data_IF_726783987239
#
_entry.id   IF_726783987239
#
_cell.length_a   1.000
_cell.length_b   1.000
_cell.length_c   1.000
_cell.angle_alpha   90.00
_cell.angle_beta   90.00
_cell.angle_gamma   90.00
#
_symmetry.space_group_name_H-M   'P 1'
#
loop_
_entity.id
_entity.type
_entity.pdbx_description
1 polymer ?
#
# COMPACT_ATOMS: atom_id res chain seq x y z
N UNK A 1 7.94 2.83 20.07
CA UNK A 1 6.94 1.67 20.20
C UNK A 1 7.96 0.79 21.02
N UNK A 2 9.80 -0.20 20.94
CA UNK A 2 9.85 -0.79 21.34
C UNK A 2 10.31 0.19 22.53
N UNK A 3 10.43 1.30 23.17
CA UNK A 3 11.26 2.05 24.41
C UNK A 3 9.82 1.98 25.28
N UNK A 4 8.71 1.85 24.76
CA UNK A 4 7.31 1.73 25.55
C UNK A 4 7.11 0.79 25.98
N UNK A 5 7.54 -0.48 25.00
CA UNK A 5 7.37 -1.81 25.31
C UNK A 5 8.31 -2.05 26.53
N UNK A 6 9.92 -1.91 26.42
CA UNK A 6 10.87 -2.42 27.34
C UNK A 6 10.02 -1.66 28.84
N UNK A 7 9.97 -0.44 28.64
CA UNK A 7 9.77 0.72 29.73
C UNK A 7 8.21 -0.46 30.61
N UNK A 8 7.49 -1.12 29.96
CA UNK A 8 6.32 -1.47 30.58
C UNK A 8 6.55 -2.71 30.90
N UNK A 9 8.05 -3.59 30.13
CA UNK A 9 8.26 -4.87 30.83
C UNK A 9 8.73 -4.77 32.04
N UNK A 10 9.45 -3.94 32.62
CA UNK A 10 10.38 -3.46 33.58
C UNK A 10 9.17 -3.44 34.61
N UNK A 11 8.42 -2.20 34.45
CA UNK A 11 7.08 -1.96 35.36
C UNK A 11 6.28 -3.58 35.37
N UNK A 12 5.82 -4.03 35.22
CA UNK A 12 5.45 -5.12 35.22
C UNK A 12 6.25 -6.52 35.18
N UNK A 13 7.29 -6.61 35.57
CA UNK A 13 8.50 -7.08 35.97
C UNK A 13 7.96 -8.80 34.48
N UNK A 14 8.25 -8.41 33.52
CA UNK A 14 8.32 -9.73 32.43
C UNK A 14 9.48 -10.01 32.34
N UNK A 15 10.75 -9.60 32.78
CA UNK A 15 11.84 -10.55 32.38
C UNK A 15 12.31 -9.98 30.56
N UNK A 16 11.65 -9.39 29.91
CA UNK A 16 11.88 -9.38 28.58
C UNK A 16 12.49 -8.07 28.15
N UNK A 17 13.28 -7.89 27.11
CA UNK A 17 14.13 -6.65 26.71
C UNK A 17 14.10 -7.02 24.98
N UNK A 18 13.60 -6.22 24.57
CA UNK A 18 13.39 -5.97 22.90
C UNK A 18 14.86 -5.24 22.18
N UNK A 19 15.42 -5.47 21.31
CA UNK A 19 16.81 -4.80 20.78
C UNK A 19 16.06 -4.79 19.44
N UNK A 20 15.72 -3.28 19.08
CA UNK A 20 15.97 -3.08 17.66
C UNK A 20 17.21 -2.91 17.04
N UNK A 21 17.33 -3.76 15.89
CA UNK A 21 18.08 -3.60 14.77
C UNK A 21 17.52 -3.30 13.45
N UNK A 22 18.20 -1.94 13.36
CA UNK A 22 17.35 -1.14 12.20
C UNK A 22 18.23 -0.70 11.14
N UNK A 23 18.04 -1.40 9.86
CA UNK A 23 19.38 -0.58 8.96
C UNK A 23 18.64 0.18 8.22
N UNK A 24 19.08 0.89 7.67
CA UNK A 24 19.48 2.22 7.35
C UNK A 24 20.33 2.50 6.10
N UNK A 25 20.42 3.82 5.47
CA UNK A 25 21.83 4.10 4.50
C UNK A 25 22.54 4.55 4.84
N UNK A 26 22.97 4.95 6.82
CA UNK A 26 23.40 5.86 7.40
C UNK A 26 24.35 4.16 8.13
N UNK A 27 23.79 3.40 8.17
CA UNK A 27 24.04 2.09 9.25
C UNK A 27 24.12 0.62 8.56
N UNK A 28 24.29 0.75 7.13
CA UNK A 28 24.62 -0.42 6.29
C UNK A 28 25.47 -0.51 5.43
N UNK A 29 26.68 -1.29 4.88
CA UNK A 29 27.68 -0.81 4.40
C UNK A 29 27.69 -1.31 2.29
N UNK A 30 26.19 -2.12 2.33
CA UNK A 30 26.08 -2.24 1.27
C UNK A 30 23.87 -1.34 1.27
N UNK A 31 24.16 -0.91 0.26
CA UNK A 31 22.96 -0.64 -0.01
C UNK A 31 21.73 -1.99 -0.09
N UNK A 32 21.36 -1.55 0.61
CA UNK A 32 20.20 -2.84 0.98
C UNK A 32 18.99 -1.73 -0.33
N UNK A 33 19.48 -2.39 -1.37
CA UNK A 33 19.14 -2.21 -2.86
C UNK A 33 17.92 -3.57 -3.08
N UNK A 34 17.95 -4.76 -1.75
CA UNK A 34 16.97 -5.82 -2.11
C UNK A 34 16.86 -6.40 -0.20
N UNK A 35 16.12 -5.70 0.17
CA UNK A 35 15.77 -5.98 1.50
C UNK A 35 15.05 -7.33 1.66
N UNK A 36 14.18 -7.55 0.45
CA UNK A 36 13.76 -9.06 0.43
C UNK A 36 14.82 -10.02 0.28
N UNK A 37 15.94 -9.87 -0.60
CA UNK A 37 16.81 -11.21 -0.45
C UNK A 37 17.71 -11.09 0.73
N UNK A 38 18.17 -10.07 1.18
CA UNK A 38 18.57 -9.87 2.42
C UNK A 38 18.29 -11.06 3.62
N UNK A 39 16.81 -10.46 3.56
CA UNK A 39 16.15 -11.06 5.00
C UNK A 39 15.99 -12.73 4.27
N UNK A 40 15.67 -12.94 3.48
CA UNK A 40 15.71 -14.55 2.53
C UNK A 40 16.97 -15.14 3.21
N UNK A 41 18.52 -14.68 2.92
CA UNK A 41 19.31 -15.40 2.85
C UNK A 41 19.91 -15.11 4.53
N UNK A 42 19.07 -14.72 5.46
CA UNK A 42 19.31 -14.91 6.30
C UNK A 42 18.43 -16.15 7.18
N UNK A 43 17.55 -15.93 6.64
CA UNK A 43 16.49 -17.18 7.38
C UNK A 43 16.97 -18.30 7.05
N UNK A 44 17.71 -18.75 4.99
CA UNK A 44 18.09 -19.60 4.61
C UNK A 44 19.01 -20.25 5.69
N UNK A 45 19.76 -19.37 6.39
CA UNK A 45 21.27 -19.63 7.05
C UNK A 45 20.95 -20.22 8.63
N UNK A 46 19.50 -19.73 8.97
CA UNK A 46 19.24 -20.38 10.13
C UNK A 46 20.22 -20.38 11.24
N UNK A 47 20.97 -19.11 11.52
CA UNK A 47 21.63 -19.02 12.60
C UNK A 47 20.75 -18.54 13.43
N UNK A 48 19.61 -18.17 13.69
CA UNK A 48 18.92 -17.50 14.84
C UNK A 48 19.62 -16.38 15.59
N UNK A 49 19.78 -15.35 14.03
CA UNK A 49 19.71 -14.27 14.98
C UNK A 49 18.92 -12.80 15.18
N UNK A 50 17.69 -13.38 14.83
CA UNK A 50 16.98 -12.48 14.85
C UNK A 50 15.61 -13.25 15.39
N UNK A 51 15.18 -12.83 16.61
CA UNK A 51 13.55 -13.38 16.76
C UNK A 51 12.46 -13.06 16.26
N UNK A 52 12.54 -11.45 16.10
CA UNK A 52 10.82 -10.58 15.19
C UNK A 52 11.69 -10.44 13.93
N UNK A 53 10.93 -10.50 13.08
CA UNK A 53 11.33 -9.44 11.82
C UNK A 53 10.26 -8.74 11.42
N UNK A 54 10.70 -7.19 10.79
CA UNK A 54 9.63 -6.89 9.95
C UNK A 54 9.54 -6.93 8.30
N UNK A 55 8.87 -7.43 8.05
CA UNK A 55 8.48 -7.72 6.18
C UNK A 55 6.82 -7.24 5.92
N UNK A 56 7.37 -7.00 4.16
CA UNK A 56 6.45 -6.43 3.71
C UNK A 56 5.22 -7.55 2.99
N UNK A 57 3.59 -7.29 3.24
CA UNK A 57 3.13 -8.57 2.71
C UNK A 57 3.02 -9.38 1.69
N UNK A 58 4.07 -8.84 0.15
CA UNK A 58 4.69 -9.74 -0.79
C UNK A 58 5.18 -10.70 -0.16
N UNK A 59 6.52 -10.77 0.72
CA UNK A 59 7.04 -12.06 0.79
C UNK A 59 6.46 -13.12 2.05
N UNK A 60 5.79 -13.31 2.41
CA UNK A 60 5.11 -14.49 3.20
C UNK A 60 5.55 -15.57 2.06
N UNK A 61 5.32 -15.78 0.81
CA UNK A 61 5.27 -16.75 -0.38
C UNK A 61 6.98 -17.19 -0.20
N UNK A 62 7.96 -16.18 0.25
CA UNK A 62 9.22 -16.08 -0.03
C UNK A 62 9.71 -16.59 1.27
N UNK A 63 9.23 -16.10 2.67
CA UNK A 63 10.07 -16.71 3.76
C UNK A 63 9.01 -17.08 4.36
N UNK A 64 7.87 -17.75 4.22
CA UNK A 64 6.73 -18.54 4.87
C UNK A 64 7.01 -20.07 5.53
N UNK A 65 8.24 -20.76 3.99
CA UNK A 65 8.90 -21.30 4.48
C UNK A 65 9.48 -21.91 5.81
N UNK A 66 10.30 -20.92 6.44
CA UNK A 66 11.27 -20.81 6.95
C UNK A 66 10.85 -19.66 8.47
N UNK A 67 9.10 -19.31 8.50
CA UNK A 67 8.82 -18.99 9.40
C UNK A 67 8.04 -19.83 10.48
N UNK A 68 7.92 -19.62 11.92
CA UNK A 68 6.87 -20.55 12.85
C UNK A 68 5.36 -19.91 12.38
N UNK A 69 4.65 -21.61 12.65
CA UNK A 69 3.05 -20.83 12.75
C UNK A 69 2.97 -20.23 13.69
N UNK A 70 2.61 -19.04 13.84
CA UNK A 70 2.22 -18.59 15.14
C UNK A 70 1.21 -18.68 15.79
N UNK A 71 0.01 -20.25 15.12
CA UNK A 71 -0.63 -20.50 15.89
C UNK A 71 -0.31 -21.41 17.19
N UNK A 72 0.85 -22.08 16.87
CA UNK A 72 1.38 -23.08 17.72
C UNK A 72 2.24 -22.33 18.73
N UNK A 73 2.64 -21.10 18.66
CA UNK A 73 3.29 -20.24 19.63
C UNK A 73 2.41 -19.08 20.64
N UNK A 74 1.36 -18.74 19.99
CA UNK A 74 1.06 -17.77 20.09
C UNK A 74 -0.86 -18.29 20.76
N UNK A 75 -1.51 -17.99 22.02
CA UNK A 75 -2.69 -18.20 22.22
C UNK A 75 -4.02 -17.74 21.03
N UNK A 76 -4.82 -18.83 20.93
CA UNK A 76 -5.98 -18.55 19.67
C UNK A 76 -6.66 -17.49 19.77
N UNK A 77 -6.70 -16.75 20.92
CA UNK A 77 -7.69 -15.22 21.22
C UNK A 77 -6.77 -14.08 20.32
N UNK A 78 -5.66 -14.21 20.41
CA UNK A 78 -4.77 -13.22 19.47
C UNK A 78 -4.71 -13.13 18.26
N UNK A 79 -4.97 -14.39 17.70
CA UNK A 79 -4.82 -14.95 16.08
C UNK A 79 -6.22 -14.58 15.63
N UNK A 80 -7.53 -14.92 16.62
CA UNK A 80 -8.83 -14.55 16.26
C UNK A 80 -9.16 -13.19 16.12
N UNK A 81 -8.35 -12.17 16.68
CA UNK A 81 -8.32 -11.00 16.60
C UNK A 81 -8.42 -10.24 14.79
N UNK A 82 -7.47 -11.00 14.66
CA UNK A 82 -7.13 -10.54 12.76
C UNK A 82 -7.93 -11.78 11.97
N UNK A 83 -8.71 -12.88 12.02
CA UNK A 83 -8.75 -13.61 11.16
C UNK A 83 -9.86 -13.01 10.63
N UNK A 84 -10.67 -12.06 10.49
CA UNK A 84 -11.92 -11.06 10.22
C UNK A 84 -11.05 -10.64 9.06
N UNK A 85 -9.90 -10.19 8.78
CA UNK A 85 -9.62 -8.84 8.11
C UNK A 85 -8.22 -9.77 7.01
N UNK A 86 -7.48 -8.77 6.81
CA UNK A 86 -6.89 -8.09 5.41
C UNK A 86 -5.58 -9.51 5.69
N UNK A 87 -5.47 -10.21 7.47
CA UNK A 87 -4.09 -10.55 7.86
C UNK A 87 -4.73 -11.97 7.28
N UNK A 88 -5.71 -12.36 7.05
CA UNK A 88 -5.79 -13.92 6.84
C UNK A 88 -5.61 -14.22 5.87
N UNK A 89 -5.42 -13.55 4.86
CA UNK A 89 -5.26 -13.20 3.16
C UNK A 89 -3.35 -13.08 2.91
N UNK A 90 -2.92 -11.96 3.93
CA UNK A 90 -1.42 -11.39 4.00
C UNK A 90 -0.36 -12.03 4.82
N UNK A 91 -1.24 -12.41 5.46
CA UNK A 91 -0.40 -13.51 6.68
C UNK A 91 0.26 -14.94 6.80
N UNK A 92 -0.66 -15.41 5.76
CA UNK A 92 -0.35 -17.04 5.42
C UNK A 92 0.27 -17.26 4.72
N UNK A 93 1.07 -18.79 5.00
CA UNK A 93 1.56 -19.02 3.94
C UNK A 93 1.16 -20.92 4.03
N UNK A 94 1.07 -21.78 3.24
CA UNK A 94 0.85 -22.93 3.09
C UNK A 94 -0.07 -23.55 4.46
N UNK A 95 -1.32 -22.57 4.59
CA UNK A 95 -2.19 -22.76 5.91
C UNK A 95 -1.02 -22.56 7.09
N UNK A 96 -0.24 -21.97 6.90
CA UNK A 96 0.47 -21.76 8.58
C UNK A 96 0.08 -20.03 8.85
N UNK A 97 0.04 -19.46 9.95
CA UNK A 97 0.08 -18.29 10.02
C UNK A 97 1.25 -17.75 10.56
N UNK A 98 2.33 -17.31 9.75
CA UNK A 98 3.38 -16.96 9.27
C UNK A 98 3.54 -15.18 9.75
N UNK A 99 2.56 -14.40 9.80
CA UNK A 99 3.28 -13.14 10.88
C UNK A 99 1.84 -12.16 11.27
N UNK A 100 2.16 -11.14 11.80
CA UNK A 100 0.60 -10.60 12.50
C UNK A 100 0.78 -8.92 11.67
N UNK A 101 0.07 -8.28 11.11
CA UNK A 101 -0.50 -6.85 11.08
C UNK A 101 0.17 -5.89 12.11
N UNK A 102 1.58 -5.09 11.54
CA UNK A 102 1.72 -3.88 12.25
C UNK A 102 0.74 -2.85 11.90
N UNK A 103 1.11 -2.64 10.53
CA UNK A 103 0.60 -1.26 10.08
C UNK A 103 -0.21 -1.76 8.58
N UNK A 104 -0.98 -1.25 8.02
CA UNK A 104 -2.13 -1.59 7.13
C UNK A 104 -2.29 -0.12 6.26
N UNK A 105 -1.40 0.66 4.67
CA UNK A 105 -1.58 1.24 4.27
C UNK A 105 -2.90 1.29 2.62
N UNK A 106 -3.26 1.99 3.14
CA UNK A 106 -4.20 2.45 1.03
C UNK A 106 -4.39 3.82 0.77
N UNK A 107 -4.38 3.56 -0.50
CA UNK A 107 -4.65 5.18 -0.87
C UNK A 107 -6.23 5.63 -0.87
N UNK A 108 -5.76 6.80 -1.49
CA UNK A 108 -7.22 7.60 -1.05
C UNK A 108 -7.30 8.78 -2.17
N UNK A 109 -8.42 9.38 -2.76
CA UNK A 109 -8.84 10.59 -3.64
C UNK A 109 -8.07 11.76 -2.07
N UNK A 110 -7.22 12.02 -2.58
CA UNK A 110 -7.05 13.57 -2.19
C UNK A 110 -7.05 14.98 -3.48
N UNK A 111 -7.83 15.94 -2.69
CA UNK A 111 -8.99 16.48 -3.20
C UNK A 111 -8.50 17.96 -2.90
N UNK A 112 -8.52 18.96 -3.27
CA UNK A 112 -8.09 20.66 -3.01
C UNK A 112 -9.64 21.29 -2.37
N UNK A 113 -9.96 21.24 -1.42
CA UNK A 113 -11.15 21.79 -1.16
C UNK A 113 -11.26 22.97 -1.38
N UNK A 114 -10.57 23.61 -1.38
CA UNK A 114 -10.44 25.14 -1.96
C UNK A 114 -10.46 25.62 -3.12
N UNK A 115 -10.08 25.12 -4.02
CA UNK A 115 -10.30 24.71 -5.51
C UNK A 115 -11.71 24.70 -6.03
N UNK A 116 -12.05 23.70 -5.22
CA UNK A 116 -13.48 22.73 -5.34
C UNK A 116 -14.59 23.92 -4.64
N UNK A 117 -14.44 24.31 -3.90
CA UNK A 117 -15.27 25.41 -3.69
C UNK A 117 -15.25 26.58 -4.03
N UNK A 118 -14.13 27.22 -4.58
CA UNK A 118 -14.33 28.40 -5.55
C UNK A 118 -14.82 28.18 -6.87
N UNK A 119 -14.63 26.69 -7.43
CA UNK A 119 -16.10 26.46 -8.71
C UNK A 119 -16.99 26.15 -8.23
N UNK A 120 -17.47 25.74 -7.04
CA UNK A 120 -18.89 25.85 -6.33
C UNK A 120 -18.67 24.02 -7.36
N UNK A 121 -18.17 23.16 -7.28
CA UNK A 121 -17.66 21.69 -7.55
C UNK A 121 -17.94 20.69 -6.29
N UNK A 122 -18.51 19.50 -6.53
CA UNK A 122 -18.51 18.52 -5.52
C UNK A 122 -17.61 17.71 -5.51
N UNK A 123 -17.06 17.21 -4.52
CA UNK A 123 -16.01 15.83 -4.26
C UNK A 123 -16.27 14.97 -5.51
N UNK A 124 -15.90 14.91 -6.14
CA UNK A 124 -16.22 13.38 -7.52
C UNK A 124 -15.83 12.09 -6.63
N UNK A 125 -17.31 11.32 -6.97
CA UNK A 125 -17.29 10.13 -6.94
C UNK A 125 -16.73 9.32 -7.79
N UNK A 126 -17.12 9.52 -9.05
CA UNK A 126 -16.28 8.81 -9.95
C UNK A 126 -15.52 8.60 -11.29
N UNK A 127 -14.41 7.80 -11.86
CA UNK A 127 -13.57 8.54 -12.63
C UNK A 127 -14.12 9.57 -13.58
N UNK A 128 -15.79 9.47 -13.80
CA UNK A 128 -16.00 10.66 -15.14
C UNK A 128 -16.29 11.58 -14.29
N UNK A 129 -16.48 11.65 -13.26
CA UNK A 129 -16.94 13.04 -12.36
C UNK A 129 -15.48 13.57 -12.20
N UNK A 130 -14.73 12.62 -11.75
CA UNK A 130 -13.29 13.91 -11.64
C UNK A 130 -12.54 13.91 -13.04
N UNK A 131 -13.12 13.66 -14.09
CA UNK A 131 -12.59 14.21 -15.22
C UNK A 131 -13.09 15.36 -15.60
N UNK A 132 -14.91 15.06 -15.40
CA UNK A 132 -15.42 16.77 -15.82
C UNK A 132 -15.14 17.31 -14.99
N UNK A 133 -15.16 17.49 -13.87
CA UNK A 133 -14.56 18.45 -12.72
C UNK A 133 -13.35 18.74 -12.70
N UNK A 134 -12.16 18.21 -13.00
CA UNK A 134 -11.33 18.35 -13.46
C UNK A 134 -11.00 19.30 -14.43
N UNK A 135 -11.75 19.25 -15.83
CA UNK A 135 -11.86 19.56 -16.85
C UNK A 135 -12.51 21.11 -17.58
N UNK A 136 -13.48 21.49 -16.31
CA UNK A 136 -13.76 22.49 -15.91
C UNK A 136 -13.15 23.40 -15.27
N UNK A 137 -12.52 22.81 -14.15
CA UNK A 137 -11.38 23.64 -13.32
C UNK A 137 -10.63 24.00 -14.43
N UNK A 138 -9.84 23.35 -14.88
CA UNK A 138 -8.76 23.37 -15.74
C UNK A 138 -8.86 24.95 -16.95
N UNK A 139 -10.32 24.65 -17.34
CA UNK A 139 -10.86 25.28 -18.36
C UNK A 139 -10.89 27.02 -18.13
N UNK A 140 -11.30 27.06 -16.76
CA UNK A 140 -11.64 28.37 -16.17
C UNK A 140 -10.42 29.19 -15.13
N UNK A 141 -9.21 28.06 -14.95
CA UNK A 141 -8.75 28.28 -14.45
C UNK A 141 -7.43 29.36 -15.84
N UNK A 142 -7.84 28.76 -17.05
CA UNK A 142 -6.65 29.12 -18.14
C UNK A 142 -7.07 30.36 -18.85
N UNK A 143 -8.65 30.61 -18.73
CA UNK A 143 -9.39 32.04 -18.30
C UNK A 143 -8.70 32.85 -17.67
N UNK A 144 -8.58 32.93 -16.18
CA UNK A 144 -8.28 33.37 -15.34
C UNK A 144 -6.27 34.06 -15.64
N UNK A 145 -5.67 32.88 -15.66
CA UNK A 145 -4.26 33.15 -16.46
C UNK A 145 -3.99 31.88 -17.30
N UNK A 146 -3.71 32.34 -18.25
CA UNK A 146 -3.29 31.72 -19.14
C UNK A 146 -2.13 31.19 -19.15
N UNK A 147 -1.33 31.43 -18.41
CA UNK A 147 -0.09 30.87 -17.99
C UNK A 147 -0.10 29.61 -16.47
N UNK A 148 -1.14 29.53 -16.29
CA UNK A 148 -1.46 28.47 -15.50
C UNK A 148 -0.81 27.09 -15.53
N UNK A 149 -0.03 26.70 -14.42
CA UNK A 149 0.34 25.45 -14.41
C UNK A 149 0.01 24.05 -14.07
N UNK A 150 -1.29 25.05 -13.40
CA UNK A 150 -2.23 23.98 -12.95
C UNK A 150 -2.52 22.29 -13.32
N UNK A 151 -2.39 21.35 -12.47
CA UNK A 151 -2.48 19.94 -12.85
C UNK A 151 -3.61 19.37 -12.11
N UNK A 152 -4.58 18.72 -12.93
CA UNK A 152 -5.83 18.06 -12.53
C UNK A 152 -5.51 16.38 -11.44
N UNK A 153 -4.59 16.05 -12.27
CA UNK A 153 -4.87 14.61 -11.23
C UNK A 153 -3.19 14.23 -11.78
N UNK A 154 -2.94 13.41 -10.65
CA UNK A 154 -1.43 12.72 -10.39
C UNK A 154 -1.47 11.44 -9.70
N UNK A 155 -1.92 10.72 -10.60
CA UNK A 155 -2.05 8.93 -9.76
C UNK A 155 -1.22 8.08 -9.56
N UNK A 156 0.66 8.94 -9.59
CA UNK A 156 1.54 8.29 -9.51
C UNK A 156 1.81 7.16 -10.29
N UNK A 157 1.52 7.18 -11.23
CA UNK A 157 1.93 6.23 -12.95
C UNK A 157 3.50 6.03 -12.90
N UNK A 158 4.41 6.32 -12.19
CA UNK A 158 5.51 5.75 -12.20
C UNK A 158 6.33 3.99 -12.05
N UNK A 159 7.49 3.88 -12.74
CA UNK A 159 7.73 2.30 -12.71
C UNK A 159 8.09 1.39 -11.63
N UNK A 160 7.95 1.71 -10.20
CA UNK A 160 7.33 1.10 -9.08
C UNK A 160 6.05 0.91 -8.26
N UNK A 161 5.99 2.66 -7.93
CA UNK A 161 4.39 2.52 -7.69
C UNK A 161 3.38 2.84 -8.64
N UNK A 162 3.50 2.78 -10.11
CA UNK A 162 2.14 2.88 -11.00
C UNK A 162 2.08 1.49 -10.70
N UNK A 163 2.50 0.01 -10.81
CA UNK A 163 1.66 -0.90 -10.33
C UNK A 163 0.25 -1.16 -9.46
N UNK A 164 0.71 0.07 -8.08
CA UNK A 164 -0.76 -0.05 -7.41
C UNK A 164 -1.45 0.83 -7.89
N UNK A 165 -1.07 2.14 -8.24
CA UNK A 165 -2.34 2.40 -8.86
C UNK A 165 -3.09 2.44 -10.14
N UNK A 166 -2.48 1.45 -10.45
CA UNK A 166 -3.28 0.66 -12.14
C UNK A 166 -4.34 -0.61 -11.57
N UNK A 167 -3.56 -1.32 -10.14
CA UNK A 167 -4.12 -2.08 -9.81
C UNK A 167 -5.40 -1.81 -9.45
N UNK A 168 -5.55 -0.51 -8.65
CA UNK A 168 -6.65 0.09 -8.16
C UNK A 168 -7.63 0.48 -8.97
N UNK A 169 -6.81 1.13 -10.05
CA UNK A 169 -8.11 1.65 -11.15
C UNK A 169 -8.91 0.10 -11.88
N UNK A 170 -8.02 -0.77 -11.90
CA UNK A 170 -8.64 -1.74 -12.90
C UNK A 170 -9.31 -2.18 -11.84
N UNK A 171 -9.11 -2.65 -10.41
CA UNK A 171 -9.94 -3.26 -9.44
C UNK A 171 -11.54 -2.49 -8.75
N UNK A 172 -11.37 -0.78 -9.21
CA UNK A 172 -12.42 -0.22 -9.54
C UNK A 172 -13.41 -0.39 -10.54
N UNK A 173 -13.19 -0.92 -11.48
CA UNK A 173 -13.74 -1.44 -12.61
C UNK A 173 -14.44 -2.70 -12.65
N UNK A 174 -14.62 -3.20 -11.25
CA UNK A 174 -15.69 -4.58 -11.10
C UNK A 174 -17.20 -4.71 -11.15
N UNK A 175 -17.60 -5.13 -11.67
CA UNK A 175 -19.25 -5.05 -11.21
C UNK A 175 -19.98 -4.77 -10.37
N UNK A 176 -19.50 -5.32 -9.30
CA UNK A 176 -20.33 -5.43 -7.65
C UNK A 176 -18.98 -4.75 -6.92
N UNK A 177 -19.68 -4.03 -6.05
CA UNK A 177 -18.37 -3.80 -4.57
C UNK A 177 -17.58 -4.81 -3.75
N UNK A 178 -17.93 -6.24 -4.34
CA UNK A 178 -17.50 -7.28 -3.23
C UNK A 178 -17.12 -8.36 -4.25
N UNK A 179 -16.87 -7.97 -5.67
CA UNK A 179 -16.50 -8.88 -6.49
C UNK A 179 -14.73 -8.99 -6.47
N UNK A 180 -13.57 -9.80 -6.78
CA UNK A 180 -12.65 -9.81 -6.63
C UNK A 180 -12.53 -9.43 -7.94
N UNK A 181 -11.13 -8.96 -8.10
CA UNK A 181 -10.04 -8.42 -9.06
C UNK A 181 -10.60 -8.81 -10.10
N UNK A 182 -10.74 -7.93 -11.41
CA UNK A 182 -11.96 -8.41 -12.63
C UNK A 182 -10.47 -9.14 -13.06
N UNK A 183 -11.21 -10.51 -14.49
CA UNK A 183 -9.97 -11.03 -14.87
C UNK A 183 -9.40 -9.89 -16.16
N UNK A 184 -7.71 -10.06 -16.38
CA UNK A 184 -7.39 -9.28 -16.91
C UNK A 184 -7.52 -9.70 -18.76
N UNK A 185 -8.32 -10.43 -19.19
CA UNK A 185 -8.69 -10.60 -20.21
C UNK A 185 -10.32 -10.07 -20.71
N UNK A 186 -11.01 -9.43 -19.32
CA UNK A 186 -12.13 -8.90 -19.67
C UNK A 186 -12.67 -7.60 -20.28
N UNK A 187 -13.57 -7.74 -20.40
CA UNK A 187 -13.91 -6.23 -21.00
C UNK A 187 -13.93 -5.44 -19.95
N UNK A 188 -13.86 -6.06 -18.21
CA UNK A 188 -13.83 -4.14 -17.56
C UNK A 188 -12.30 -4.30 -17.64
N UNK A 189 -11.84 -4.70 -17.31
CA UNK A 189 -9.85 -4.56 -18.14
C UNK A 189 -9.80 -3.99 -19.07
N UNK A 190 -10.73 -4.00 -20.47
CA UNK A 190 -10.38 -3.05 -21.06
C UNK A 190 -10.77 -2.14 -20.71
N UNK A 191 -12.19 -2.05 -20.37
CA UNK A 191 -12.83 -0.15 -19.88
C UNK A 191 -11.94 0.29 -19.02
N UNK A 192 -11.22 -0.21 -17.84
CA UNK A 192 -10.45 0.26 -16.87
C UNK A 192 -8.88 0.98 -17.43
N UNK A 193 -8.25 0.06 -18.83
CA UNK A 193 -7.17 0.52 -19.63
C UNK A 193 -7.44 1.82 -20.22
N UNK A 194 -8.72 1.60 -21.10
CA UNK A 194 -9.36 3.00 -21.71
C UNK A 194 -9.44 4.03 -20.47
N UNK A 195 -10.33 4.19 -19.50
CA UNK A 195 -9.94 5.04 -18.30
C UNK A 195 -8.77 5.43 -18.26
N UNK A 196 -8.11 5.26 -18.00
CA UNK A 196 -6.35 5.46 -16.81
C UNK A 196 -5.78 5.74 -18.76
N UNK A 197 -5.99 5.68 -19.73
CA UNK A 197 -5.52 6.52 -21.25
C UNK A 197 -6.52 8.10 -21.03
N UNK A 198 -7.75 7.74 -20.97
CA UNK A 198 -8.54 8.82 -20.74
C UNK A 198 -8.35 10.03 -19.81
N UNK A 199 -8.01 9.35 -18.52
CA UNK A 199 -7.14 10.15 -17.42
C UNK A 199 -6.01 10.98 -17.71
N UNK A 200 -5.13 10.07 -18.39
CA UNK A 200 -3.75 10.56 -19.08
C UNK A 200 -4.14 11.39 -20.15
N UNK A 201 -4.55 11.43 -20.87
CA UNK A 201 -4.80 12.01 -21.68
C UNK A 201 -5.34 13.80 -21.80
N UNK A 202 -6.87 13.96 -20.87
CA UNK A 202 -7.46 14.94 -20.49
C UNK A 202 -6.97 15.41 -19.20
N UNK A 203 -6.50 14.95 -18.36
CA UNK A 203 -6.55 15.55 -16.96
C UNK A 203 -5.25 15.61 -15.95
N UNK A 204 -4.26 14.43 -17.23
CA UNK A 204 -2.94 14.62 -16.39
C UNK A 204 -1.85 15.16 -16.79
N UNK A 205 -0.54 16.15 -16.29
CA UNK A 205 0.53 16.42 -16.77
C UNK A 205 1.22 16.11 -17.79
N UNK A 206 1.45 14.48 -17.46
CA UNK A 206 2.22 14.01 -17.83
C UNK A 206 3.50 13.62 -18.17
N UNK A 207 3.87 14.75 -16.89
CA UNK A 207 5.43 14.98 -16.24
C UNK A 207 5.70 13.91 -15.30
N UNK A 208 6.79 13.43 -15.47
CA UNK A 208 7.13 12.97 -13.96
C UNK A 208 7.76 14.16 -13.12
N UNK A 209 7.52 13.69 -11.80
CA UNK A 209 7.66 14.46 -10.51
C UNK A 209 8.86 14.64 -9.62
#
# INVERSE_FOLDING_TARGET
MIDKFNSLSEEKGLDVEVKLNLLTLANATQLINDYGTTIETMLKKKNGKYDIIFYDNVYPVRYGPYLVDLRTVLPKEHIDMYSSGIASETCTYNDKWVGLPVEVDFNALYVNEEILNEYNQEVPETWDDLIKTSEYILKEEKKKNPNSDLTAYNGLIDKSMGMSSIYEIIYSFRNEKNDPFPDLLSENAIKALEKIKEIKERISSGKLY
#
